data_IF_199670683221
#
_entry.id   IF_199670683221
#
_cell.length_a   1.000
_cell.length_b   1.000
_cell.length_c   1.000
_cell.angle_alpha   90.00
_cell.angle_beta   90.00
_cell.angle_gamma   90.00
#
_symmetry.space_group_name_H-M   'P 1'
#
loop_
_entity.id
_entity.type
_entity.pdbx_description
1 polymer ?
#
# COMPACT_ATOMS: atom_id res chain seq x y z
N UNK A 1 -5.30 -7.32 6.48
CA UNK A 1 -4.93 -7.77 7.60
C UNK A 1 -4.77 -7.07 8.69
N UNK A 2 -3.21 -6.15 8.43
CA UNK A 2 -3.15 -5.43 9.89
C UNK A 2 -3.68 -4.72 9.89
N UNK A 3 -4.38 -3.24 9.08
CA UNK A 3 -4.99 -2.42 9.63
C UNK A 3 -7.03 -2.65 9.81
N UNK A 4 -7.07 -4.25 9.19
CA UNK A 4 -8.34 -4.61 9.90
C UNK A 4 -7.79 -5.29 11.58
N UNK A 5 -6.74 -5.66 11.98
CA UNK A 5 -6.84 -5.98 13.09
C UNK A 5 -6.58 -4.72 14.33
N UNK A 6 -5.71 -3.74 13.22
CA UNK A 6 -5.90 -2.27 14.05
C UNK A 6 -7.05 -1.91 14.53
N UNK A 7 -8.27 -2.02 13.70
CA UNK A 7 -9.52 -1.91 13.44
C UNK A 7 -10.18 -2.80 14.67
N UNK A 8 -10.20 -3.38 14.83
CA UNK A 8 -10.79 -5.05 15.74
C UNK A 8 -10.27 -4.13 17.36
N UNK A 9 -8.69 -3.97 17.74
CA UNK A 9 -8.40 -3.30 18.58
C UNK A 9 -8.99 -2.56 19.28
N UNK A 10 -9.49 -1.13 18.12
CA UNK A 10 -9.97 -0.28 18.61
C UNK A 10 -11.76 -0.49 19.03
N UNK A 11 -12.15 -1.29 17.35
CA UNK A 11 -13.79 -1.73 18.42
C UNK A 11 -13.65 -2.64 19.97
N UNK A 12 -12.78 -2.80 20.36
CA UNK A 12 -12.45 -4.01 21.95
C UNK A 12 -12.30 -2.80 22.91
N UNK A 13 -11.74 -1.35 22.19
CA UNK A 13 -11.39 -0.23 23.68
C UNK A 13 -9.63 -0.43 23.91
N UNK A 14 -9.04 -1.61 23.26
CA UNK A 14 -7.77 -1.73 23.98
C UNK A 14 -6.53 -0.51 23.19
N UNK A 15 -7.15 0.38 22.33
CA UNK A 15 -6.53 1.30 21.80
C UNK A 15 -6.86 2.95 22.42
N UNK A 16 -7.03 3.55 23.69
CA UNK A 16 -7.36 4.65 24.44
C UNK A 16 -6.64 5.54 23.40
N UNK A 17 -6.95 6.93 23.19
CA UNK A 17 -6.59 7.47 22.82
C UNK A 17 -5.86 7.71 21.13
N UNK A 18 -6.56 6.46 20.61
CA UNK A 18 -5.79 6.62 19.06
C UNK A 18 -6.60 6.65 18.21
N UNK A 19 -6.63 7.60 16.92
CA UNK A 19 -7.03 7.92 16.09
C UNK A 19 -6.86 6.66 14.72
N UNK A 20 -8.12 6.12 14.64
CA UNK A 20 -7.91 4.84 13.60
C UNK A 20 -7.85 5.81 12.14
N UNK A 21 -8.63 7.24 11.34
CA UNK A 21 -7.77 7.64 10.53
C UNK A 21 -6.60 7.86 10.67
N UNK A 22 -5.55 7.86 11.41
CA UNK A 22 -4.27 8.47 11.11
C UNK A 22 -3.46 7.06 10.35
N UNK A 23 -4.10 5.73 11.27
CA UNK A 23 -3.56 4.60 10.63
C UNK A 23 -3.91 4.26 8.92
N UNK A 24 -5.09 4.88 8.82
CA UNK A 24 -5.47 5.05 7.05
C UNK A 24 -5.10 5.84 6.25
N UNK A 25 -5.09 6.86 6.48
CA UNK A 25 -4.20 7.78 5.97
C UNK A 25 -2.70 7.59 5.54
N UNK A 26 -1.89 6.89 6.83
CA UNK A 26 -0.45 6.16 6.66
C UNK A 26 -0.72 5.14 5.72
N UNK A 27 -1.68 4.06 6.18
CA UNK A 27 -1.35 3.20 5.14
C UNK A 27 -2.08 3.27 3.51
N UNK A 28 -2.72 4.16 3.56
CA UNK A 28 -2.52 4.81 1.72
C UNK A 28 -1.56 5.79 1.14
N UNK A 29 -0.99 6.20 2.15
CA UNK A 29 0.53 6.91 1.92
C UNK A 29 1.45 6.10 1.63
N UNK A 30 1.21 4.62 2.27
CA UNK A 30 2.65 3.75 2.71
C UNK A 30 2.37 3.16 1.36
N UNK A 31 1.21 3.20 0.78
CA UNK A 31 1.35 2.55 -0.36
C UNK A 31 2.27 2.59 -1.69
N UNK A 32 2.04 4.40 -1.75
CA UNK A 32 2.90 5.08 -2.61
C UNK A 32 4.28 4.66 -2.47
N UNK A 33 4.95 4.43 -1.46
CA UNK A 33 6.01 4.59 -1.10
C UNK A 33 6.29 2.92 -1.65
N UNK A 34 5.54 2.05 -1.05
CA UNK A 34 5.74 0.39 -1.50
C UNK A 34 5.52 0.32 -3.07
N UNK A 35 5.09 0.87 -3.54
CA UNK A 35 4.64 0.56 -5.24
C UNK A 35 5.78 1.14 -6.29
N UNK A 36 6.94 2.14 -5.33
CA UNK A 36 7.99 2.68 -6.02
C UNK A 36 9.37 1.96 -6.36
N UNK A 37 9.03 0.64 -5.46
CA UNK A 37 10.27 -0.39 -5.33
C UNK A 37 10.20 -1.20 -6.62
N UNK A 38 8.96 -0.87 -7.48
CA UNK A 38 8.77 -1.48 -8.42
C UNK A 38 7.53 -2.72 -8.23
N UNK A 39 6.74 -3.18 -9.33
CA UNK A 39 6.18 -4.57 -9.52
C UNK A 39 6.81 -5.63 -9.53
N UNK A 40 8.04 -5.82 -9.59
CA UNK A 40 8.68 -6.86 -10.27
C UNK A 40 8.89 -8.21 -8.77
N UNK A 41 8.65 -7.53 -7.60
CA UNK A 41 8.45 -8.18 -6.14
C UNK A 41 7.54 -8.77 -5.68
N UNK A 42 6.94 -9.51 -5.25
CA UNK A 42 6.20 -10.54 -4.64
C UNK A 42 5.20 -9.13 -3.98
N UNK A 43 6.01 -8.34 -3.04
CA UNK A 43 5.70 -7.41 -2.02
C UNK A 43 5.28 -6.45 -2.69
N UNK A 44 6.01 -5.58 -4.26
CA UNK A 44 5.58 -5.10 -4.78
C UNK A 44 3.66 -4.84 -5.75
N UNK A 45 3.75 -6.25 -5.97
CA UNK A 45 2.63 -6.82 -6.60
C UNK A 45 1.99 -7.10 -5.66
N UNK A 46 1.91 -7.08 -4.40
CA UNK A 46 1.12 -7.12 -3.39
C UNK A 46 0.47 -5.70 -3.12
N UNK A 47 1.59 -4.76 -3.17
CA UNK A 47 1.15 -3.22 -3.13
C UNK A 47 0.13 -2.81 -4.05
N UNK A 48 0.60 -3.30 -5.44
CA UNK A 48 -0.18 -2.99 -6.49
C UNK A 48 -1.17 -3.67 -6.66
N UNK A 49 -1.71 -4.57 -6.13
CA UNK A 49 -2.61 -4.90 -6.18
C UNK A 49 -3.85 -4.22 -4.69
N UNK A 50 -3.22 -3.89 -3.69
CA UNK A 50 -3.87 -2.68 -2.75
C UNK A 50 -4.28 -1.68 -3.43
N UNK A 51 -2.79 -0.97 -4.16
CA UNK A 51 -3.61 0.14 -4.97
C UNK A 51 -5.01 0.46 -5.81
N UNK A 52 -4.53 -0.72 -7.00
CA UNK A 52 -5.63 -0.45 -7.80
C UNK A 52 -7.26 -0.77 -7.17
N UNK A 53 -7.54 -2.18 -6.84
CA UNK A 53 -8.10 -2.09 -5.40
C UNK A 53 -8.68 -0.93 -5.24
N UNK A 54 -8.20 -0.58 -3.84
CA UNK A 54 -8.78 1.21 -3.46
C UNK A 54 -8.83 2.05 -4.27
N UNK A 55 -8.21 2.07 -5.35
CA UNK A 55 -8.39 3.02 -6.45
C UNK A 55 -10.08 2.63 -6.87
N UNK A 56 -10.38 1.59 -7.23
CA UNK A 56 -11.17 1.04 -7.43
C UNK A 56 -12.77 0.93 -6.95
N UNK A 57 -12.54 0.78 -5.44
CA UNK A 57 -13.23 0.83 -4.59
C UNK A 57 -13.62 2.30 -4.28
N UNK A 58 -12.89 3.64 -4.33
CA UNK A 58 -13.13 4.58 -4.19
C UNK A 58 -12.36 4.93 -2.36
N UNK A 59 -11.37 4.22 -2.29
CA UNK A 59 -10.59 4.27 -0.78
C UNK A 59 -10.15 5.54 -1.05
N UNK A 60 -9.76 5.94 -1.98
CA UNK A 60 -9.31 7.33 -2.51
C UNK A 60 -9.13 8.25 -3.65
N UNK A 61 -9.72 9.12 -3.77
CA UNK A 61 -9.54 9.87 -5.40
C UNK A 61 -8.16 11.06 -5.73
N UNK A 62 -7.77 10.81 -6.73
CA UNK A 62 -6.84 11.81 -7.31
C UNK A 62 -7.33 13.15 -7.85
N UNK A 63 -6.96 13.74 -7.56
CA UNK A 63 -7.14 15.44 -7.98
C UNK A 63 -6.58 15.68 -9.39
N UNK A 64 -7.17 15.82 -10.25
CA UNK A 64 -6.71 15.87 -12.12
C UNK A 64 -5.41 17.08 -11.72
N UNK A 65 -6.12 18.43 -11.19
CA UNK A 65 -5.31 19.79 -11.54
C UNK A 65 -4.22 19.54 -10.59
N UNK A 66 -4.08 19.27 -9.17
CA UNK A 66 -2.65 19.02 -8.63
C UNK A 66 -1.92 17.61 -8.46
N UNK A 67 -3.05 16.51 -8.85
CA UNK A 67 -1.86 15.52 -8.58
C UNK A 67 -1.78 14.84 -7.68
N UNK A 68 -2.53 15.39 -6.42
CA UNK A 68 -2.86 14.67 -5.23
C UNK A 68 -3.39 13.54 -5.00
N UNK A 69 -3.55 13.58 -4.22
CA UNK A 69 -4.54 12.50 -3.44
C UNK A 69 -5.49 12.36 -2.35
N UNK A 70 -6.75 11.99 -2.18
CA UNK A 70 -7.23 12.21 -0.93
C UNK A 70 -8.27 11.07 -0.78
N UNK A 71 -8.01 10.79 0.45
CA UNK A 71 -8.47 9.58 1.27
C UNK A 71 -9.68 9.82 1.54
N UNK A 72 -10.83 8.95 1.37
CA UNK A 72 -12.39 8.97 1.69
C UNK A 72 -12.31 7.76 2.79
N UNK A 73 -12.29 7.80 4.26
CA UNK A 73 -11.96 7.38 5.50
C UNK A 73 -12.90 5.86 5.69
N UNK A 74 -13.87 6.11 5.02
CA UNK A 74 -15.58 5.49 5.67
C UNK A 74 -14.98 4.21 4.17
N UNK A 75 -15.07 4.98 2.47
CA UNK A 75 -14.73 3.79 1.65
C UNK A 75 -13.23 3.00 1.88
N UNK A 76 -12.25 3.75 2.66
CA UNK A 76 -11.02 2.84 2.84
C UNK A 76 -11.23 1.99 3.45
N UNK A 77 -12.03 1.84 4.72
CA UNK A 77 -12.21 0.73 5.69
C UNK A 77 -13.41 -0.36 4.99
N UNK A 78 -14.08 0.04 4.05
CA UNK A 78 -14.93 -0.50 3.20
C UNK A 78 -13.70 -2.05 2.39
N UNK A 79 -13.10 -0.76 1.35
CA UNK A 79 -12.30 -1.23 0.69
C UNK A 79 -10.96 -2.34 1.50
N UNK A 80 -10.64 -1.97 2.97
CA UNK A 80 -9.81 -2.61 3.69
C UNK A 80 -10.32 -4.06 3.70
N UNK A 81 -11.64 -4.12 4.52
CA UNK A 81 -12.73 -5.18 5.14
C UNK A 81 -12.66 -6.41 3.84
N UNK A 82 -13.62 -5.67 2.75
CA UNK A 82 -13.53 -6.36 1.32
C UNK A 82 -12.42 -7.06 0.90
N UNK A 83 -10.87 -6.16 0.80
CA UNK A 83 -10.20 -7.03 0.15
C UNK A 83 -9.44 -8.17 1.10
N UNK A 84 -10.02 -7.78 2.16
CA UNK A 84 -8.81 -8.73 3.46
C UNK A 84 -9.88 -10.57 2.95
N UNK A 85 -11.31 -9.97 2.68
CA UNK A 85 -12.02 -11.16 2.93
C UNK A 85 -12.48 -11.87 1.60
N UNK A 86 -11.79 -11.20 0.42
CA UNK A 86 -11.33 -11.79 -0.49
C UNK A 86 -9.96 -12.48 -1.11
N UNK A 87 -9.06 -11.91 -0.36
CA UNK A 87 -7.77 -12.91 0.11
C UNK A 87 -7.88 -14.16 1.05
N UNK A 88 -8.85 -14.14 2.09
CA UNK A 88 -8.47 -14.92 3.22
C UNK A 88 -9.44 -16.15 2.40
N UNK A 89 -10.21 -15.39 1.54
CA UNK A 89 -11.78 -16.57 1.10
C UNK A 89 -10.39 -17.66 0.11
N UNK A 90 -9.97 -16.92 -0.70
CA UNK A 90 -8.88 -17.26 -1.75
C UNK A 90 -8.21 -18.39 -1.00
N UNK A 91 -7.24 -18.09 -0.36
CA UNK A 91 -6.27 -19.36 0.52
C UNK A 91 -7.38 -20.14 1.57
N UNK A 92 -8.41 -19.67 2.15
CA UNK A 92 -8.95 -20.84 2.60
C UNK A 92 -10.28 -22.02 1.66
N UNK A 93 -9.88 -21.34 0.15
CA UNK A 93 -10.74 -22.32 -0.73
C UNK A 93 -9.49 -23.00 -1.82
N UNK A 94 -8.40 -22.23 -1.84
CA UNK A 94 -7.22 -23.09 -2.25
C UNK A 94 -7.15 -22.63 -3.96
N UNK A 95 -8.56 -21.55 -4.11
CA UNK A 95 -8.28 -20.93 -5.44
C UNK A 95 -6.91 -20.71 -6.10
N UNK A 96 -6.41 -21.25 -6.58
CA UNK A 96 -5.09 -21.01 -7.43
C UNK A 96 -5.31 -20.14 -8.55
N UNK A 97 -6.75 -20.69 -9.34
CA UNK A 97 -6.97 -19.81 -10.90
C UNK A 97 -7.62 -18.29 -10.36
N UNK A 98 -8.52 -18.30 -9.25
CA UNK A 98 -9.24 -16.91 -8.84
C UNK A 98 -8.02 -16.35 -8.64
N UNK A 99 -6.66 -16.23 -7.67
CA UNK A 99 -5.67 -15.72 -7.31
C UNK A 99 -4.84 -15.19 -8.52
N UNK A 100 -4.73 -16.03 -9.17
CA UNK A 100 -4.27 -15.51 -10.65
C UNK A 100 -4.46 -14.53 -11.65
N UNK A 101 -5.88 -15.01 -11.80
CA UNK A 101 -6.80 -13.67 -12.46
C UNK A 101 -7.02 -12.50 -11.34
N UNK A 102 -6.80 -12.66 -10.43
CA UNK A 102 -7.17 -11.06 -9.86
C UNK A 102 -5.65 -10.26 -9.62
N UNK A 103 -4.36 -11.22 -9.71
CA UNK A 103 -3.45 -10.59 -9.05
C UNK A 103 -2.56 -10.06 -11.02
N UNK A 104 -3.24 -10.35 -11.82
CA UNK A 104 -3.13 -10.14 -13.44
C UNK A 104 -3.83 -8.88 -13.65
N UNK A 105 -5.14 -8.78 -13.23
CA UNK A 105 -6.50 -7.30 -12.76
C UNK A 105 -5.54 -6.20 -12.22
N UNK A 106 -4.96 -6.72 -11.28
CA UNK A 106 -4.92 -5.87 -10.20
C UNK A 106 -3.36 -5.40 -9.84
N UNK A 107 -2.41 -6.17 -9.97
CA UNK A 107 -0.95 -6.64 -9.91
C UNK A 107 -0.06 -5.47 -10.79
N UNK A 108 -0.87 -4.92 -11.81
CA UNK A 108 0.23 -4.37 -12.99
C UNK A 108 0.21 -3.00 -12.08
N UNK A 109 1.20 -1.35 -12.51
CA UNK A 109 1.34 -0.28 -12.61
C UNK A 109 0.31 -0.11 -13.74
N UNK A 110 -0.15 0.70 -13.66
CA UNK A 110 -1.44 1.52 -14.79
C UNK A 110 -0.43 2.80 -15.08
N UNK A 111 -1.21 3.34 -15.90
CA UNK A 111 -0.14 4.56 -16.51
C UNK A 111 -0.53 6.14 -15.90
N UNK A 112 -1.76 6.10 -15.14
CA UNK A 112 -1.68 7.34 -14.28
C UNK A 112 -0.30 7.04 -13.28
N UNK A 113 -0.57 6.42 -12.47
CA UNK A 113 0.07 5.89 -11.53
C UNK A 113 1.74 5.72 -12.10
N UNK A 114 2.06 5.37 -12.82
CA UNK A 114 3.32 5.70 -13.57
C UNK A 114 3.91 7.22 -13.81
N UNK A 115 3.15 7.98 -14.48
CA UNK A 115 3.24 9.66 -14.58
C UNK A 115 3.25 10.26 -13.10
N UNK A 116 2.45 9.44 -11.92
CA UNK A 116 2.77 10.05 -10.69
C UNK A 116 4.00 9.63 -10.21
N UNK A 117 4.66 8.36 -10.23
CA UNK A 117 5.45 7.85 -9.84
C UNK A 117 7.14 8.93 -10.64
N UNK A 118 6.60 9.11 -11.35
CA UNK A 118 7.84 9.79 -12.65
C UNK A 118 8.10 10.68 -12.00
N UNK A 119 7.08 11.67 -11.44
CA UNK A 119 7.17 13.29 -11.26
C UNK A 119 7.52 13.09 -9.69
N UNK A 120 7.57 12.80 -9.15
CA UNK A 120 8.45 12.12 -8.19
C UNK A 120 9.80 12.21 -8.02
N UNK A 121 9.93 11.13 -8.89
CA UNK A 121 11.35 10.79 -9.22
C UNK A 121 12.06 12.35 -9.91
N UNK A 122 11.71 12.92 -10.66
CA UNK A 122 11.88 14.39 -11.43
C UNK A 122 11.92 14.96 -10.10
N UNK A 123 11.32 15.33 -9.61
CA UNK A 123 11.29 16.25 -8.30
C UNK A 123 12.35 16.23 -6.92
N UNK A 124 13.24 14.25 -7.36
CA UNK A 124 14.19 14.07 -6.55
C UNK A 124 13.45 13.56 -5.08
N UNK A 125 12.28 13.40 -4.75
CA UNK A 125 12.28 12.23 -3.66
C UNK A 125 12.48 10.65 -3.43
N UNK A 126 13.59 10.63 -2.58
CA UNK A 126 14.41 9.44 -2.74
C UNK A 126 13.30 7.97 -2.40
N UNK A 127 13.88 7.27 -3.02
CA UNK A 127 13.03 5.87 -2.69
C UNK A 127 13.12 5.05 -1.28
N UNK A 128 14.45 4.98 -1.21
CA UNK A 128 14.58 4.82 -0.01
C UNK A 128 15.79 4.90 0.84
N UNK A 129 16.49 4.04 1.96
CA UNK A 129 17.73 4.85 2.70
C UNK A 129 18.88 3.80 2.14
N UNK A 130 19.98 4.08 1.76
CA UNK A 130 21.38 3.70 2.16
C UNK A 130 22.05 3.60 3.68
N UNK A 131 22.03 2.19 4.38
CA UNK A 131 22.69 2.27 5.15
C UNK A 131 24.04 1.96 4.88
N UNK A 132 24.98 2.96 5.53
CA UNK A 132 26.68 2.74 5.43
C UNK A 132 26.87 2.28 7.07
N UNK A 133 27.67 1.45 6.86
CA UNK A 133 27.75 0.11 8.12
C UNK A 133 28.88 0.07 7.63
N UNK A 134 29.46 -1.09 8.81
CA UNK A 134 30.86 -1.89 8.89
C UNK A 134 32.10 -1.41 9.29
N UNK A 135 32.82 -2.27 9.64
CA UNK A 135 34.45 -1.84 10.56
C UNK A 135 34.86 -0.71 9.47
N UNK A 136 34.93 -0.40 8.45
CA UNK A 136 35.73 0.47 7.42
C UNK A 136 34.59 2.01 7.45
N UNK A 137 33.73 1.94 7.92
CA UNK A 137 33.00 3.05 8.36
C UNK A 137 33.09 3.36 9.87
N UNK A 138 33.66 2.38 10.86
CA UNK A 138 33.98 3.38 11.96
C UNK A 138 35.59 3.25 11.76
N UNK A 139 36.36 2.96 10.91
CA UNK A 139 37.84 3.39 10.96
C UNK A 139 38.72 2.14 11.50
N UNK A 140 38.01 0.69 11.67
CA UNK A 140 38.37 -0.33 11.94
C UNK A 140 38.68 -1.52 11.36
N UNK A 141 38.71 -1.23 9.86
CA UNK A 141 38.46 -1.94 8.57
C UNK A 141 40.07 -2.17 8.44
N UNK A 142 41.19 -2.78 9.04
CA UNK A 142 42.41 -3.18 8.68
C UNK A 142 42.36 -4.46 8.31
#
# INVERSE_FOLDING_TARGET
LGLYMVGALEEMGELPDHDFQDNMGTLVAGIFRAVRFGATSAHGVANMVRFNFFEESGAFTRDEATGTYRVDFDRTREAVNALSQKIIRFQGDGDYDGVVAFVEEYGGIRPQLQADLDRLAEIGIPVDIVYEQGLSVLGLGG
#
